data_IF_887126160322
#
_entry.id   IF_887126160322
#
_cell.length_a   1.000
_cell.length_b   1.000
_cell.length_c   1.000
_cell.angle_alpha   90.00
_cell.angle_beta   90.00
_cell.angle_gamma   90.00
#
_symmetry.space_group_name_H-M   'P 1'
#
loop_
_entity.id
_entity.type
_entity.pdbx_description
1 polymer ?
#
# COMPACT_ATOMS: atom_id res chain seq x y z
N UNK A 1 10.93 -8.47 -0.61
CA UNK A 1 11.12 -10.34 -0.47
C UNK A 1 11.26 -10.40 0.93
N UNK A 2 11.62 -9.60 1.79
CA UNK A 2 11.91 -10.26 3.27
C UNK A 2 10.81 -10.65 4.00
N UNK A 3 9.64 -9.77 3.62
CA UNK A 3 8.27 -9.43 4.22
C UNK A 3 7.75 -10.56 4.24
N UNK A 4 7.60 -11.04 2.74
CA UNK A 4 6.76 -12.45 2.26
C UNK A 4 7.35 -13.34 3.09
N UNK A 5 8.78 -13.60 3.02
CA UNK A 5 9.50 -14.61 3.44
C UNK A 5 9.43 -14.98 5.24
N UNK A 6 9.00 -13.89 6.16
CA UNK A 6 8.66 -13.78 7.36
C UNK A 6 7.11 -14.28 7.46
N UNK A 7 6.48 -13.54 6.88
CA UNK A 7 5.14 -14.02 6.55
C UNK A 7 5.05 -15.98 6.44
N UNK A 8 5.82 -16.11 5.20
CA UNK A 8 5.74 -17.69 5.28
C UNK A 8 6.87 -18.40 6.59
N UNK A 9 7.58 -17.84 7.11
CA UNK A 9 7.90 -18.40 8.47
C UNK A 9 6.75 -18.27 9.26
N UNK A 10 6.15 -17.39 9.89
CA UNK A 10 5.07 -17.05 10.94
C UNK A 10 3.92 -17.62 10.47
N UNK A 11 3.48 -18.29 9.17
CA UNK A 11 2.42 -19.74 8.91
C UNK A 11 3.11 -20.98 9.44
N UNK A 12 4.52 -20.81 9.14
CA UNK A 12 4.94 -22.15 9.58
C UNK A 12 5.53 -22.82 10.90
N UNK A 13 5.48 -21.19 11.38
CA UNK A 13 5.76 -21.59 13.27
C UNK A 13 4.26 -21.85 14.05
N UNK A 14 3.05 -21.09 13.10
CA UNK A 14 2.17 -21.55 13.28
C UNK A 14 1.07 -22.83 13.23
N UNK A 15 1.94 -23.27 11.81
CA UNK A 15 0.99 -24.52 11.66
C UNK A 15 2.15 -25.89 12.60
N UNK A 16 3.40 -25.29 12.99
CA UNK A 16 4.30 -26.78 13.68
C UNK A 16 3.49 -26.38 14.79
N UNK A 17 3.27 -25.02 16.10
CA UNK A 17 2.15 -25.22 16.81
C UNK A 17 0.95 -25.86 17.36
N UNK A 18 0.47 -25.83 15.98
CA UNK A 18 -0.91 -26.38 15.76
C UNK A 18 -0.64 -28.23 15.82
N UNK A 19 0.23 -28.80 16.07
CA UNK A 19 0.35 -30.11 15.57
C UNK A 19 0.98 -30.31 16.92
N UNK A 20 0.42 -31.53 17.83
CA UNK A 20 0.28 -31.73 18.93
C UNK A 20 -0.98 -31.92 19.94
N UNK A 21 -0.25 -32.08 21.13
CA UNK A 21 -1.42 -32.72 22.16
C UNK A 21 -2.21 -31.62 22.63
N UNK A 22 -3.34 -31.41 23.07
CA UNK A 22 -4.37 -30.02 23.56
C UNK A 22 -3.69 -29.01 24.36
N UNK A 23 -2.81 -29.64 25.31
CA UNK A 23 -2.29 -29.14 26.56
C UNK A 23 -0.84 -28.31 25.99
N UNK A 24 0.11 -29.37 25.06
CA UNK A 24 1.22 -28.53 24.01
C UNK A 24 1.10 -27.65 23.13
N UNK A 25 -0.88 -27.56 22.83
CA UNK A 25 -0.80 -26.87 21.91
C UNK A 25 -0.78 -25.18 22.46
N UNK A 26 -1.84 -25.51 23.48
CA UNK A 26 -2.54 -24.41 24.30
C UNK A 26 -0.58 -23.74 24.99
N UNK A 27 0.53 -23.74 25.09
CA UNK A 27 1.35 -23.64 25.66
C UNK A 27 2.35 -23.01 24.68
N UNK A 28 1.86 -23.88 23.56
CA UNK A 28 3.13 -23.51 22.63
C UNK A 28 2.79 -22.63 21.66
N UNK A 29 1.27 -21.92 21.46
CA UNK A 29 0.61 -21.52 20.80
C UNK A 29 0.79 -19.97 21.49
N UNK A 30 0.59 -19.92 22.42
CA UNK A 30 0.98 -18.96 23.58
C UNK A 30 2.79 -18.23 22.96
N UNK A 31 3.88 -19.23 22.95
CA UNK A 31 4.63 -18.45 23.17
C UNK A 31 5.25 -18.26 21.85
N UNK A 32 4.77 -18.93 20.84
CA UNK A 32 4.78 -18.64 19.20
C UNK A 32 4.28 -17.21 18.56
N UNK A 33 2.78 -17.21 19.42
CA UNK A 33 2.58 -15.81 19.31
C UNK A 33 3.27 -14.32 19.73
N UNK A 34 3.37 -14.72 20.88
CA UNK A 34 4.70 -13.51 21.88
C UNK A 34 5.85 -13.52 20.93
N UNK A 35 6.63 -14.53 20.30
CA UNK A 35 8.00 -14.60 19.92
C UNK A 35 7.10 -13.36 17.87
N UNK A 36 6.31 -13.72 17.68
CA UNK A 36 5.58 -13.40 16.66
C UNK A 36 5.58 -11.69 16.75
N UNK A 37 5.22 -11.73 17.67
CA UNK A 37 4.40 -10.27 18.25
C UNK A 37 6.30 -9.20 18.41
N UNK A 38 7.13 -10.13 19.48
CA UNK A 38 8.38 -9.81 19.20
C UNK A 38 9.35 -9.14 17.78
N UNK A 39 9.08 -9.68 17.20
CA UNK A 39 9.71 -10.40 16.06
C UNK A 39 9.44 -8.97 14.75
N UNK A 40 8.31 -8.89 14.84
CA UNK A 40 6.91 -7.71 14.09
C UNK A 40 7.83 -6.70 14.86
N UNK A 41 7.64 -6.84 16.18
CA UNK A 41 8.14 -4.58 16.33
C UNK A 41 9.67 -4.59 16.11
N UNK A 42 10.34 -5.11 16.16
CA UNK A 42 11.88 -5.22 15.88
C UNK A 42 11.93 -4.66 14.52
N UNK A 43 11.48 -5.71 13.89
CA UNK A 43 11.23 -5.79 12.15
C UNK A 43 10.47 -4.43 11.79
N UNK A 44 9.86 -3.49 11.96
CA UNK A 44 8.91 -2.45 12.01
C UNK A 44 9.73 -1.37 12.55
N UNK A 45 10.46 -1.54 13.52
CA UNK A 45 11.58 -0.34 14.38
C UNK A 45 12.53 -0.16 13.36
N UNK A 46 13.31 -1.63 13.08
CA UNK A 46 14.33 -1.27 11.96
C UNK A 46 13.98 -0.98 10.86
N UNK A 47 12.83 -1.07 9.66
CA UNK A 47 12.25 -0.89 8.28
C UNK A 47 11.30 1.01 8.73
N UNK A 48 11.74 1.59 10.11
CA UNK A 48 11.18 2.94 10.59
C UNK A 48 12.65 3.77 10.61
N UNK A 49 13.50 3.04 11.16
CA UNK A 49 15.15 3.59 11.27
C UNK A 49 15.84 3.31 10.29
N UNK A 50 15.73 2.41 9.13
CA UNK A 50 16.46 2.71 7.88
C UNK A 50 15.47 3.58 6.70
N UNK A 51 14.28 4.15 6.86
CA UNK A 51 13.45 5.21 6.68
C UNK A 51 14.05 6.25 6.82
N UNK A 52 13.94 6.54 7.96
CA UNK A 52 14.48 7.51 9.12
C UNK A 52 15.89 8.03 8.50
N UNK A 53 16.88 7.34 8.30
CA UNK A 53 18.48 6.94 7.63
C UNK A 53 18.04 7.55 6.24
N UNK A 54 16.93 7.15 5.26
CA UNK A 54 17.02 7.48 4.04
C UNK A 54 16.49 8.94 3.94
N UNK A 55 15.76 9.73 5.13
CA UNK A 55 15.17 10.71 5.18
C UNK A 55 13.86 10.65 4.97
N UNK A 56 13.15 9.51 4.62
CA UNK A 56 11.81 9.43 5.23
C UNK A 56 11.42 9.20 6.05
N UNK A 57 11.67 10.01 7.15
CA UNK A 57 11.26 10.38 8.60
C UNK A 57 9.66 11.04 8.15
N UNK A 58 8.56 10.26 9.04
CA UNK A 58 7.35 10.46 8.47
C UNK A 58 6.94 11.94 8.71
N UNK A 59 6.20 11.99 7.63
CA UNK A 59 5.93 13.63 7.70
C UNK A 59 5.52 14.61 8.60
N UNK A 60 6.09 15.07 9.24
CA UNK A 60 5.61 16.16 10.35
C UNK A 60 6.34 16.98 10.34
N UNK A 61 6.99 17.25 9.30
CA UNK A 61 8.17 18.80 9.27
C UNK A 61 7.51 19.41 7.27
N UNK A 62 6.73 19.21 6.89
CA UNK A 62 5.86 19.62 6.19
C UNK A 62 4.80 20.46 6.15
N UNK A 63 4.55 21.77 6.85
CA UNK A 63 3.77 22.68 6.89
C UNK A 63 3.20 23.24 5.65
N UNK A 64 2.10 22.55 5.26
CA UNK A 64 0.88 22.86 4.12
C UNK A 64 0.26 21.97 3.35
N UNK A 65 -0.92 21.81 4.11
CA UNK A 65 -2.19 20.88 3.73
C UNK A 65 -1.94 20.65 2.15
N UNK A 66 -1.70 21.41 1.26
CA UNK A 66 -1.23 21.43 -0.29
C UNK A 66 -0.41 20.46 -0.58
N UNK A 67 0.47 20.27 0.18
CA UNK A 67 1.48 19.38 -0.67
C UNK A 67 1.37 17.80 -0.62
N UNK A 68 0.75 17.68 0.56
CA UNK A 68 0.27 15.93 0.50
C UNK A 68 -0.49 14.87 -0.43
N UNK A 69 -1.57 15.95 -0.74
CA UNK A 69 -1.85 15.20 -2.24
C UNK A 69 -0.86 15.16 -3.19
N UNK A 70 -0.27 16.00 -4.00
CA UNK A 70 0.75 16.13 -4.80
C UNK A 70 1.46 15.18 -4.36
N UNK A 71 1.89 14.83 -3.46
CA UNK A 71 3.13 13.78 -2.96
C UNK A 71 2.31 11.79 -3.52
N UNK A 72 1.02 11.72 -2.65
CA UNK A 72 -0.08 11.08 -3.11
C UNK A 72 0.23 10.51 -4.67
N UNK A 73 -0.38 11.50 -4.98
CA UNK A 73 -0.22 11.40 -6.64
C UNK A 73 0.80 11.27 -7.22
N UNK A 74 2.20 11.84 -7.23
CA UNK A 74 3.58 11.29 -7.56
C UNK A 74 4.20 10.07 -7.29
N UNK A 75 3.83 9.64 -5.61
CA UNK A 75 3.85 7.97 -5.27
C UNK A 75 3.33 7.40 -6.40
N UNK A 76 1.91 7.23 -6.59
CA UNK A 76 0.89 6.42 -7.07
C UNK A 76 1.78 6.59 -8.75
N UNK A 77 1.83 7.71 -9.54
CA UNK A 77 2.26 7.38 -10.36
C UNK A 77 3.65 6.65 -11.13
N UNK A 78 4.66 7.09 -9.74
CA UNK A 78 6.07 6.12 -9.72
C UNK A 78 5.90 4.97 -9.64
N UNK A 79 4.74 4.04 -8.74
CA UNK A 79 4.26 2.93 -8.30
C UNK A 79 3.56 2.31 -9.72
N UNK A 80 3.42 3.30 -10.60
CA UNK A 80 2.40 2.88 -11.82
C UNK A 80 1.09 2.67 -11.61
N UNK A 81 0.28 2.96 -10.49
CA UNK A 81 -0.79 2.89 -10.37
C UNK A 81 -1.68 4.31 -10.99
N UNK A 82 -2.65 3.67 -11.53
CA UNK A 82 -3.46 4.80 -12.31
C UNK A 82 -4.17 6.13 -11.55
N UNK A 83 -3.46 7.42 -11.81
CA UNK A 83 -3.81 8.03 -11.02
C UNK A 83 -4.77 8.68 -11.49
N UNK A 84 -6.15 8.72 -11.53
CA UNK A 84 -7.57 10.00 -12.16
C UNK A 84 -7.14 11.03 -11.71
N UNK A 85 -6.12 11.80 -12.42
CA UNK A 85 -6.27 13.15 -12.03
C UNK A 85 -7.94 13.31 -13.14
N UNK A 86 -8.89 14.08 -12.52
CA UNK A 86 -9.96 14.07 -13.11
C UNK A 86 -9.64 15.67 -13.92
N UNK A 87 -9.10 15.47 -15.29
CA UNK A 87 -8.95 16.17 -16.41
C UNK A 87 -10.33 15.66 -17.07
N UNK A 88 -11.63 16.42 -16.67
CA UNK A 88 -12.81 15.97 -17.41
C UNK A 88 -12.91 16.67 -18.88
N UNK A 89 -11.99 15.25 -19.52
CA UNK A 89 -11.65 15.52 -20.86
C UNK A 89 -13.29 14.95 -21.12
N UNK A 90 -14.16 15.71 -21.13
CA UNK A 90 -16.07 15.31 -21.00
C UNK A 90 -15.89 15.03 -22.87
N UNK A 91 -16.42 13.92 -22.85
CA UNK A 91 -16.27 13.42 -24.47
C UNK A 91 -17.21 14.10 -24.98
N UNK A 92 -16.99 14.76 -26.22
CA UNK A 92 -18.19 15.76 -27.10
C UNK A 92 -19.53 14.98 -26.91
N UNK A 93 -20.30 15.59 -25.95
CA UNK A 93 -21.80 15.25 -26.14
C UNK A 93 -22.35 14.83 -27.34
N UNK A 94 -23.16 13.39 -27.78
CA UNK A 94 -23.87 13.09 -28.88
C UNK A 94 -24.34 14.26 -29.98
N UNK A 95 -24.69 15.26 -29.34
CA UNK A 95 -25.44 16.50 -29.84
C UNK A 95 -24.07 17.43 -30.42
N UNK A 96 -23.32 17.68 -29.98
CA UNK A 96 -22.03 18.65 -30.41
C UNK A 96 -21.24 17.03 -31.15
N UNK A 97 -21.19 16.26 -31.49
CA UNK A 97 -20.69 15.63 -32.57
C UNK A 97 -21.89 15.16 -33.94
N UNK A 98 -22.97 15.56 -33.71
CA UNK A 98 -24.16 15.38 -34.74
C UNK A 98 -24.14 17.13 -35.56
N UNK A 99 -23.83 18.14 -34.42
CA UNK A 99 -23.57 19.26 -34.86
C UNK A 99 -22.16 19.38 -36.22
N UNK A 100 -21.29 19.01 -35.76
CA UNK A 100 -20.06 18.67 -36.42
C UNK A 100 -20.11 18.10 -37.67
N UNK A 101 -20.68 16.86 -37.89
CA UNK A 101 -20.51 15.96 -38.51
C UNK A 101 -22.05 16.91 -40.12
N UNK A 102 -22.91 17.73 -39.26
CA UNK A 102 -23.73 18.45 -40.47
C UNK A 102 -22.82 19.55 -40.61
N UNK A 103 -21.96 19.90 -40.38
CA UNK A 103 -21.44 21.31 -40.93
C UNK A 103 -20.28 21.08 -41.64
N UNK A 104 -19.51 19.57 -41.56
CA UNK A 104 -18.76 18.93 -42.49
C UNK A 104 -19.54 18.46 -44.18
N UNK A 105 -20.64 18.24 -43.84
CA UNK A 105 -21.75 17.82 -45.24
C UNK A 105 -21.81 19.07 -46.17
N UNK A 106 -22.17 19.91 -45.71
CA UNK A 106 -22.61 21.65 -45.89
C UNK A 106 -21.35 22.46 -46.56
N UNK A 107 -20.04 21.84 -46.20
CA UNK A 107 -18.63 22.52 -47.20
C UNK A 107 -18.68 22.02 -48.54
#
# INVERSE_FOLDING_TARGET
>A
KEISQLQDKEIAMKKAAAKGSKAEQKAKKKQVDEEISKLSAKLKEGHAGELASLGYSGGSNNDNGKEKGNLDTLVKAIAGVSVSSQTDHSKPSKSVKRREKRAQQEA
#
